data_IF_252477249959
#
_entry.id   IF_252477249959
#
_cell.length_a   1.000
_cell.length_b   1.000
_cell.length_c   1.000
_cell.angle_alpha   90.00
_cell.angle_beta   90.00
_cell.angle_gamma   90.00
#
_symmetry.space_group_name_H-M   'P 1'
#
loop_
_entity.id
_entity.type
_entity.pdbx_description
1 polymer ?
#
# COMPACT_ATOMS: atom_id res chain seq x y z
N UNK A 1 34.09 7.12 -55.36
CA UNK A 1 35.10 7.31 -54.67
C UNK A 1 34.69 7.78 -53.17
N UNK A 2 34.19 6.81 -52.37
CA UNK A 2 34.08 7.57 -50.96
C UNK A 2 35.27 7.78 -50.13
N UNK A 3 35.35 9.00 -49.97
CA UNK A 3 36.22 9.65 -49.55
C UNK A 3 36.44 9.41 -47.68
N UNK A 4 36.88 8.31 -47.40
CA UNK A 4 37.01 7.79 -45.98
C UNK A 4 38.17 8.47 -44.92
N UNK A 5 37.71 9.68 -44.62
CA UNK A 5 38.73 10.87 -44.28
C UNK A 5 38.06 10.54 -42.80
N UNK A 6 39.37 10.16 -41.63
CA UNK A 6 38.88 9.81 -40.60
C UNK A 6 37.90 11.19 -39.86
N UNK A 7 38.56 12.63 -40.00
CA UNK A 7 38.40 13.72 -39.96
C UNK A 7 36.48 13.76 -40.17
N UNK A 8 35.67 13.65 -41.18
CA UNK A 8 34.42 13.22 -41.90
C UNK A 8 34.01 12.56 -40.90
N UNK A 9 34.74 11.34 -40.38
CA UNK A 9 33.84 10.41 -39.25
C UNK A 9 34.22 11.62 -37.99
N UNK A 10 34.50 11.97 -37.88
CA UNK A 10 35.13 12.65 -36.60
C UNK A 10 34.04 13.50 -36.50
N UNK A 11 34.25 14.40 -37.46
CA UNK A 11 33.15 15.51 -37.55
C UNK A 11 31.70 14.78 -37.51
N UNK A 12 31.06 14.07 -37.83
CA UNK A 12 29.66 13.27 -37.79
C UNK A 12 29.39 12.67 -36.56
N UNK A 13 30.66 12.35 -35.50
CA UNK A 13 30.60 11.99 -34.75
C UNK A 13 30.05 13.51 -33.09
N UNK A 14 30.65 13.90 -33.53
CA UNK A 14 30.28 15.71 -33.31
C UNK A 14 29.04 16.25 -32.89
N UNK A 15 28.84 16.45 -34.71
CA UNK A 15 27.48 16.84 -34.78
C UNK A 15 26.46 15.74 -34.49
N UNK A 16 26.61 14.51 -34.40
CA UNK A 16 25.65 13.19 -33.74
C UNK A 16 25.70 13.68 -32.25
N UNK A 17 26.83 13.82 -31.50
CA UNK A 17 26.51 14.03 -29.80
C UNK A 17 25.56 15.67 -29.84
N UNK A 18 26.48 16.68 -30.59
CA UNK A 18 25.40 17.72 -30.50
C UNK A 18 23.86 17.72 -30.42
N UNK A 19 23.47 17.55 -31.72
CA UNK A 19 22.12 16.73 -31.94
C UNK A 19 21.60 15.86 -30.36
N UNK A 20 22.26 14.73 -30.38
CA UNK A 20 22.10 13.82 -29.28
C UNK A 20 21.56 15.06 -27.90
N UNK A 21 22.51 15.42 -27.58
CA UNK A 21 22.43 16.14 -26.35
C UNK A 21 22.02 17.77 -26.42
N UNK A 22 21.60 18.34 -27.36
CA UNK A 22 20.33 19.17 -28.24
C UNK A 22 19.07 18.61 -28.02
N UNK A 23 18.82 17.48 -27.99
CA UNK A 23 17.35 16.59 -27.89
C UNK A 23 17.21 16.37 -26.48
N UNK A 24 17.97 15.88 -26.04
CA UNK A 24 17.88 16.02 -24.42
C UNK A 24 17.57 16.76 -23.90
N UNK A 25 18.31 17.70 -23.94
CA UNK A 25 17.89 19.34 -23.27
C UNK A 25 16.68 20.05 -23.35
N UNK A 26 16.20 19.49 -24.84
CA UNK A 26 15.00 19.96 -25.55
C UNK A 26 14.13 19.33 -24.90
N UNK A 27 13.84 17.75 -24.52
CA UNK A 27 13.22 17.37 -24.25
C UNK A 27 12.84 17.55 -22.87
N UNK A 28 14.04 17.44 -22.30
CA UNK A 28 13.58 18.05 -20.50
C UNK A 28 13.23 19.32 -20.18
N UNK A 29 13.26 20.06 -21.09
CA UNK A 29 13.14 21.68 -21.13
C UNK A 29 11.01 21.52 -21.73
N UNK A 30 10.95 20.78 -22.36
CA UNK A 30 9.24 20.43 -22.59
C UNK A 30 8.55 19.74 -21.39
N UNK A 31 9.39 19.04 -21.09
CA UNK A 31 8.72 18.52 -19.50
C UNK A 31 8.76 18.96 -18.44
N UNK A 32 9.20 20.09 -17.68
CA UNK A 32 9.84 20.81 -17.39
C UNK A 32 8.46 21.72 -17.01
N UNK A 33 8.45 22.17 -18.27
CA UNK A 33 7.24 23.55 -18.47
C UNK A 33 5.73 22.75 -18.70
N UNK A 34 5.87 21.69 -19.30
CA UNK A 34 4.56 20.65 -18.68
C UNK A 34 4.03 20.74 -17.63
N UNK A 35 4.90 20.56 -16.09
CA UNK A 35 4.85 19.95 -14.83
C UNK A 35 4.60 21.21 -14.64
N UNK A 36 5.35 22.15 -14.80
CA UNK A 36 4.86 23.80 -14.55
C UNK A 36 3.14 24.07 -14.60
N UNK A 37 2.88 24.27 -15.82
CA UNK A 37 1.96 24.12 -15.93
C UNK A 37 0.28 23.73 -15.54
N UNK A 38 1.24 22.23 -15.49
CA UNK A 38 -0.19 21.48 -14.96
C UNK A 38 -0.17 21.47 -13.39
N UNK A 39 0.60 22.10 -12.35
CA UNK A 39 1.09 21.80 -10.87
C UNK A 39 -0.28 22.19 -10.11
N UNK A 40 -1.41 23.20 -10.74
CA UNK A 40 -3.06 23.10 -10.18
C UNK A 40 -3.97 22.11 -10.47
N UNK A 41 -3.46 20.98 -11.74
CA UNK A 41 -4.35 20.14 -12.08
C UNK A 41 -3.72 19.07 -11.87
N UNK A 42 -3.95 18.31 -10.87
CA UNK A 42 -3.04 16.84 -9.88
C UNK A 42 -3.50 15.79 -10.92
N UNK A 43 -4.91 15.67 -11.95
CA UNK A 43 -4.86 14.65 -12.66
C UNK A 43 -3.56 14.75 -14.01
N UNK A 44 -3.48 15.86 -14.78
CA UNK A 44 -3.16 16.21 -15.63
C UNK A 44 -1.29 16.11 -15.28
N UNK A 45 -1.21 16.30 -14.17
CA UNK A 45 0.33 16.40 -13.72
C UNK A 45 0.97 15.08 -13.62
N UNK A 46 -0.03 14.23 -12.91
CA UNK A 46 0.38 12.77 -12.96
C UNK A 46 0.30 12.16 -13.85
N UNK A 47 -0.48 12.54 -15.17
CA UNK A 47 -0.59 11.84 -16.37
C UNK A 47 1.06 12.39 -17.03
N UNK A 48 1.44 13.31 -17.01
CA UNK A 48 2.68 13.28 -17.46
C UNK A 48 3.74 12.84 -16.34
N UNK A 49 3.99 13.00 -15.56
CA UNK A 49 5.09 12.46 -14.51
C UNK A 49 4.70 10.29 -15.18
N UNK A 50 3.48 10.05 -14.97
CA UNK A 50 3.40 8.80 -15.41
C UNK A 50 3.84 8.33 -16.92
N UNK A 51 3.84 9.64 -17.98
CA UNK A 51 4.40 8.60 -19.19
C UNK A 51 6.16 9.06 -19.07
N UNK A 52 6.83 9.97 -18.07
CA UNK A 52 8.07 10.03 -17.51
C UNK A 52 8.91 8.47 -17.23
N UNK A 53 7.63 8.01 -16.15
CA UNK A 53 7.73 6.88 -15.24
C UNK A 53 7.43 5.85 -15.77
N UNK A 54 6.46 5.68 -16.65
CA UNK A 54 6.29 4.20 -17.46
C UNK A 54 7.68 3.99 -17.93
N UNK A 55 8.37 3.43 -17.67
CA UNK A 55 9.21 2.22 -18.71
C UNK A 55 8.61 1.99 -19.18
N UNK A 56 8.25 1.67 -20.50
CA UNK A 56 7.70 0.76 -21.14
C UNK A 56 7.93 -0.69 -20.80
N UNK A 57 6.99 -1.12 -20.22
CA UNK A 57 6.86 -2.64 -19.75
C UNK A 57 7.77 -3.11 -20.16
N UNK A 58 8.62 -3.24 -19.40
CA UNK A 58 10.06 -4.13 -19.98
C UNK A 58 9.28 -5.80 -20.27
N UNK A 59 9.05 -5.99 -21.42
CA UNK A 59 8.40 -7.05 -22.19
C UNK A 59 8.84 -8.37 -21.07
N UNK A 60 7.98 -8.59 -19.89
CA UNK A 60 7.68 -9.92 -19.48
C UNK A 60 8.80 -10.44 -19.42
N UNK A 61 9.89 -9.64 -18.87
CA UNK A 61 11.18 -10.25 -17.83
C UNK A 61 10.98 -10.92 -17.05
N UNK A 62 10.55 -12.56 -16.95
CA UNK A 62 10.74 -13.53 -16.09
C UNK A 62 11.96 -13.07 -15.08
N UNK A 63 11.67 -13.10 -13.63
CA UNK A 63 13.22 -12.60 -13.20
C UNK A 63 14.10 -14.02 -13.23
N UNK A 64 14.86 -13.24 -14.29
CA UNK A 64 15.94 -14.75 -14.56
C UNK A 64 16.62 -15.15 -13.75
N UNK A 65 16.21 -15.63 -12.54
CA UNK A 65 16.64 -15.67 -11.14
C UNK A 65 17.02 -14.82 -10.60
N UNK A 66 16.91 -15.39 -9.43
CA UNK A 66 17.31 -14.64 -7.98
C UNK A 66 18.46 -14.48 -7.42
N UNK A 67 19.63 -13.75 -7.53
CA UNK A 67 21.08 -13.99 -6.33
C UNK A 67 20.53 -13.88 -4.82
N UNK A 68 21.24 -15.21 -4.48
CA UNK A 68 21.06 -15.59 -2.59
C UNK A 68 22.56 -14.99 -2.36
N UNK A 69 22.63 -14.13 -0.90
CA UNK A 69 24.27 -14.53 -0.39
C UNK A 69 23.87 -16.00 0.78
N UNK A 70 24.75 -16.35 -0.08
CA UNK A 70 25.01 -17.48 1.25
C UNK A 70 26.00 -17.07 2.18
N UNK A 71 26.13 -18.35 3.22
CA UNK A 71 26.86 -17.92 4.50
C UNK A 71 28.02 -17.96 4.24
N UNK A 72 28.83 -18.26 3.25
CA UNK A 72 30.08 -18.24 2.85
C UNK A 72 30.71 -17.21 1.91
N UNK A 73 29.89 -15.96 2.09
CA UNK A 73 29.78 -14.94 1.03
C UNK A 73 29.92 -15.34 -0.13
N UNK A 74 29.44 -16.78 -1.20
CA UNK A 74 28.75 -16.83 -1.95
C UNK A 74 28.11 -16.58 -2.57
N UNK A 75 27.63 -16.29 -3.99
CA UNK A 75 26.58 -15.69 -4.30
C UNK A 75 25.78 -16.49 -5.04
N UNK A 76 25.01 -17.31 -4.48
CA UNK A 76 24.05 -18.49 -5.33
C UNK A 76 23.33 -17.78 -5.96
N UNK A 77 23.29 -18.16 -7.61
CA UNK A 77 21.94 -17.49 -8.59
C UNK A 77 21.14 -18.96 -8.86
N UNK A 78 20.09 -18.69 -8.16
CA UNK A 78 18.80 -19.68 -8.33
C UNK A 78 17.94 -19.26 -9.25
N UNK A 79 17.33 -20.00 -10.13
CA UNK A 79 16.65 -20.02 -11.62
C UNK A 79 15.31 -20.38 -11.57
N UNK A 80 15.20 -21.18 -10.66
CA UNK A 80 13.71 -21.92 -10.77
C UNK A 80 12.74 -21.63 -9.37
N UNK A 81 11.89 -21.85 -9.83
CA UNK A 81 10.56 -20.88 -8.70
C UNK A 81 10.45 -21.37 -7.58
N UNK A 82 10.17 -22.75 -7.75
CA UNK A 82 10.46 -23.87 -6.35
C UNK A 82 11.40 -23.62 -5.20
N UNK A 83 13.10 -23.45 -6.17
CA UNK A 83 14.08 -23.28 -5.21
C UNK A 83 14.06 -21.94 -4.94
N UNK A 84 13.35 -21.04 -5.95
CA UNK A 84 13.42 -19.63 -5.03
C UNK A 84 12.61 -19.34 -3.97
N UNK A 85 11.29 -20.34 -3.81
CA UNK A 85 10.72 -20.23 -2.80
C UNK A 85 10.89 -20.73 -1.17
N UNK A 86 11.69 -21.71 -1.43
CA UNK A 86 12.05 -22.29 -0.04
C UNK A 86 13.62 -21.99 0.05
N UNK A 87 14.36 -20.85 -0.64
CA UNK A 87 15.31 -19.86 -0.22
C UNK A 87 14.34 -19.14 0.90
N UNK A 88 13.99 -18.40 0.17
CA UNK A 88 12.91 -17.38 0.65
C UNK A 88 12.46 -17.58 2.10
N UNK A 89 11.91 -19.06 2.03
CA UNK A 89 11.55 -19.57 3.12
C UNK A 89 12.54 -19.69 4.64
N UNK A 90 13.84 -20.50 4.26
CA UNK A 90 14.67 -20.65 4.86
C UNK A 90 15.59 -19.22 5.32
N UNK A 91 15.44 -17.95 4.08
CA UNK A 91 15.60 -16.89 4.53
C UNK A 91 14.56 -15.95 5.82
N UNK A 92 13.82 -16.06 5.56
CA UNK A 92 13.14 -16.00 6.90
C UNK A 92 12.56 -16.71 7.93
N UNK A 93 12.46 -17.84 7.97
CA UNK A 93 12.95 -18.83 8.89
C UNK A 93 14.18 -18.05 10.07
N UNK A 94 14.94 -18.33 9.47
CA UNK A 94 16.45 -17.98 9.61
C UNK A 94 16.29 -16.31 10.12
N UNK A 95 16.19 -15.70 9.61
CA UNK A 95 16.20 -14.06 10.33
C UNK A 95 15.59 -14.08 11.35
N UNK A 96 14.16 -14.95 11.65
CA UNK A 96 13.35 -15.36 12.84
C UNK A 96 14.50 -15.18 13.74
N UNK A 97 14.75 -16.21 13.48
CA UNK A 97 15.63 -16.87 14.90
C UNK A 97 17.04 -15.80 15.34
N UNK A 98 17.41 -15.48 14.36
CA UNK A 98 18.26 -14.40 14.37
C UNK A 98 18.03 -13.38 15.44
N UNK A 99 16.88 -12.53 14.92
CA UNK A 99 15.63 -11.53 15.62
C UNK A 99 15.81 -12.18 17.12
N UNK A 100 15.27 -13.47 17.07
CA UNK A 100 15.15 -14.05 18.37
C UNK A 100 16.24 -13.84 19.09
N UNK A 101 17.55 -14.33 18.88
CA UNK A 101 18.64 -15.11 19.41
C UNK A 101 19.22 -12.84 19.94
N UNK A 102 18.71 -12.45 19.42
CA UNK A 102 18.79 -10.76 19.33
C UNK A 102 18.01 -9.95 20.34
N UNK A 103 17.02 -10.39 21.02
CA UNK A 103 16.57 -9.67 21.85
C UNK A 103 16.44 -9.88 23.17
N UNK A 104 16.88 -9.43 23.75
CA UNK A 104 17.40 -9.77 25.60
C UNK A 104 16.39 -10.20 25.82
N UNK A 105 15.93 -11.59 26.55
CA UNK A 105 14.77 -11.40 27.27
C UNK A 105 15.05 -11.21 28.64
N UNK A 106 15.02 -9.71 28.94
CA UNK A 106 15.14 -9.44 30.68
C UNK A 106 14.00 -8.27 30.83
N UNK A 107 12.90 -8.41 29.95
CA UNK A 107 12.02 -7.88 30.21
C UNK A 107 10.86 -8.62 31.06
N UNK A 108 10.75 -8.67 32.43
CA UNK A 108 9.75 -9.41 33.58
C UNK A 108 8.26 -8.40 32.97
N UNK A 109 7.56 -9.22 32.50
CA UNK A 109 6.39 -8.58 32.28
C UNK A 109 5.28 -8.62 32.61
N UNK A 110 5.49 -9.01 33.87
CA UNK A 110 4.82 -9.22 34.95
C UNK A 110 4.46 -8.09 35.71
N UNK A 111 5.56 -6.85 35.65
CA UNK A 111 5.72 -5.44 36.10
C UNK A 111 4.67 -5.05 35.62
N UNK A 112 4.64 -5.21 34.04
CA UNK A 112 3.32 -4.22 32.86
C UNK A 112 1.60 -4.50 33.33
N UNK A 113 1.20 -5.96 33.79
CA UNK A 113 0.01 -6.28 33.90
C UNK A 113 -0.51 -6.02 35.47
N UNK A 114 -0.30 -4.71 36.09
CA UNK A 114 -1.77 -4.54 36.65
C UNK A 114 -2.49 -3.51 35.81
N UNK A 115 -3.23 -4.83 35.30
CA UNK A 115 -4.89 -4.18 34.42
C UNK A 115 -5.67 -4.56 35.02
N UNK A 116 -6.32 -3.63 36.15
CA UNK A 116 -7.88 -4.06 36.60
C UNK A 116 -8.78 -3.87 35.55
N UNK A 117 -8.99 -4.99 35.37
CA UNK A 117 -10.10 -4.86 33.95
C UNK A 117 -10.52 -6.42 33.66
N UNK A 118 -11.24 -6.92 34.47
CA UNK A 118 -12.13 -8.55 34.21
C UNK A 118 -13.09 -7.44 33.79
N UNK A 119 -12.97 -7.65 32.13
CA UNK A 119 -14.41 -7.84 31.32
C UNK A 119 -15.55 -8.22 31.68
N UNK A 120 -16.04 -8.23 32.86
CA UNK A 120 -17.14 -9.01 33.43
C UNK A 120 -18.61 -9.02 32.98
N UNK A 121 -18.50 -7.01 32.61
CA UNK A 121 -20.13 -6.76 31.90
C UNK A 121 -19.94 -5.97 30.96
N UNK A 122 -20.82 -5.90 30.19
CA UNK A 122 -20.90 -4.70 29.14
C UNK A 122 -21.63 -3.45 29.81
N UNK A 123 -21.21 -2.17 30.03
CA UNK A 123 -22.05 -1.04 29.77
C UNK A 123 -23.54 -1.52 28.89
N UNK A 124 -24.31 -0.89 29.84
CA UNK A 124 -25.80 -0.98 29.06
C UNK A 124 -25.65 0.75 29.00
N UNK A 125 -26.72 0.63 27.41
CA UNK A 125 -26.94 1.82 26.34
C UNK A 125 -28.35 2.35 27.38
N UNK A 126 -28.86 3.79 27.04
CA UNK A 126 -29.70 4.99 27.53
C UNK A 126 -29.66 5.18 26.01
N UNK A 127 -31.51 5.64 26.16
CA UNK A 127 -32.34 5.87 24.72
C UNK A 127 -31.61 6.83 24.20
N UNK A 128 -30.65 7.61 24.68
CA UNK A 128 -30.39 9.15 24.44
C UNK A 128 -28.82 8.46 23.34
N UNK A 129 -28.22 7.70 23.81
CA UNK A 129 -26.95 6.96 23.26
C UNK A 129 -27.51 5.86 21.82
N UNK A 130 -28.56 5.30 22.60
CA UNK A 130 -29.59 4.73 20.92
C UNK A 130 -29.29 5.57 19.82
N UNK A 131 -30.41 6.78 20.09
CA UNK A 131 -31.15 7.71 19.07
C UNK A 131 -29.61 8.16 18.80
N UNK A 132 -28.62 8.38 19.27
CA UNK A 132 -27.36 9.06 18.64
C UNK A 132 -26.31 7.95 17.57
N UNK A 133 -26.40 6.48 18.15
CA UNK A 133 -25.96 5.77 16.98
C UNK A 133 -26.82 5.52 15.84
N UNK A 134 -28.40 5.97 16.11
CA UNK A 134 -29.28 5.49 15.01
C UNK A 134 -29.39 6.60 14.03
N UNK A 135 -29.21 7.81 14.49
CA UNK A 135 -28.99 8.63 13.50
C UNK A 135 -26.99 8.83 12.83
N UNK A 136 -26.28 8.22 13.54
CA UNK A 136 -25.28 8.14 13.04
C UNK A 136 -25.05 7.37 11.60
N UNK A 137 -25.92 6.26 11.41
CA UNK A 137 -26.10 5.34 10.73
C UNK A 137 -26.20 5.96 9.11
N UNK A 138 -25.04 5.34 8.66
CA UNK A 138 -25.14 5.62 6.70
C UNK A 138 -26.75 4.89 5.91
N UNK A 139 -27.84 6.53 5.43
CA UNK A 139 -28.64 6.04 4.61
C UNK A 139 -28.75 4.85 3.50
N UNK A 140 -27.63 3.67 3.93
CA UNK A 140 -27.51 3.07 2.54
C UNK A 140 -28.84 2.27 1.81
N UNK A 141 -29.05 2.15 0.67
CA UNK A 141 -30.29 1.59 -0.07
C UNK A 141 -29.63 0.35 -0.44
N UNK A 142 -29.86 -0.90 0.16
CA UNK A 142 -30.15 -2.21 -0.22
C UNK A 142 -31.21 -2.38 -1.06
N UNK A 143 -31.27 -3.22 -2.49
CA UNK A 143 -32.55 -3.89 -2.47
C UNK A 143 -33.33 -4.99 -1.94
N UNK A 144 -32.35 -5.25 -1.35
CA UNK A 144 -32.16 -7.09 -0.45
C UNK A 144 -32.43 -6.51 1.07
N UNK A 145 -31.96 -5.59 1.49
CA UNK A 145 -32.40 -5.04 2.96
C UNK A 145 -33.63 -4.12 2.95
N UNK A 146 -34.47 -4.89 3.79
CA UNK A 146 -36.28 -4.31 4.41
C UNK A 146 -35.60 -3.61 5.85
N UNK A 147 -34.67 -4.02 6.61
CA UNK A 147 -34.21 -3.33 7.53
C UNK A 147 -32.97 -2.57 7.16
N UNK A 148 -33.08 -0.69 6.56
CA UNK A 148 -32.39 0.03 6.05
C UNK A 148 -32.31 1.40 6.99
N UNK A 149 -31.47 1.71 7.51
CA UNK A 149 -30.75 3.47 8.32
C UNK A 149 -31.98 4.10 8.63
N UNK A 150 -32.35 3.90 7.37
CA UNK A 150 -33.86 5.65 6.61
C UNK A 150 -34.50 5.25 7.70
N UNK A 151 -35.15 3.81 7.25
CA UNK A 151 -36.66 3.40 8.12
C UNK A 151 -36.19 3.42 9.64
N UNK A 152 -34.57 2.60 10.25
CA UNK A 152 -34.49 2.90 11.72
C UNK A 152 -35.29 4.30 12.00
N UNK A 153 -34.03 4.98 11.37
CA UNK A 153 -34.30 6.83 11.91
C UNK A 153 -35.59 7.07 11.90
N UNK A 154 -36.41 6.51 11.20
CA UNK A 154 -38.00 6.92 10.97
C UNK A 154 -38.91 6.14 12.06
N UNK A 155 -38.59 5.13 12.04
CA UNK A 155 -39.31 4.24 13.95
C UNK A 155 -39.17 4.44 14.24
N UNK A 156 -37.82 5.19 14.87
CA UNK A 156 -37.31 5.48 16.20
C UNK A 156 -38.01 5.69 17.25
N UNK A 157 -38.97 6.47 16.80
CA UNK A 157 -39.66 7.35 17.80
C UNK A 157 -40.79 6.52 18.38
N UNK A 158 -41.66 5.19 17.85
CA UNK A 158 -41.70 4.10 17.85
C UNK A 158 -41.29 2.82 18.20
N UNK A 159 -40.38 2.60 18.05
CA UNK A 159 -39.52 1.09 18.10
C UNK A 159 -38.26 1.40 19.17
N UNK A 160 -38.16 2.77 19.71
CA UNK A 160 -36.60 2.99 20.27
C UNK A 160 -37.00 2.37 21.74
N UNK A 161 -37.48 2.11 22.34
CA UNK A 161 -37.78 1.69 23.68
C UNK A 161 -37.41 0.06 23.56
N UNK A 162 -38.41 -0.41 23.13
CA UNK A 162 -38.31 -1.56 22.13
C UNK A 162 -36.81 -2.33 22.00
N UNK A 163 -36.82 -1.40 20.71
CA UNK A 163 -34.93 -1.77 20.84
C UNK A 163 -33.98 -1.73 21.89
N UNK A 164 -34.03 -0.74 22.56
CA UNK A 164 -33.41 -0.29 24.13
C UNK A 164 -33.14 -1.21 24.66
N UNK A 165 -34.42 -1.82 25.21
CA UNK A 165 -34.67 -3.34 25.95
C UNK A 165 -34.15 -4.59 25.51
N UNK A 166 -34.38 -4.51 24.17
CA UNK A 166 -33.96 -5.49 23.60
C UNK A 166 -32.36 -5.53 23.54
N UNK A 167 -31.54 -4.55 23.00
CA UNK A 167 -30.21 -4.50 22.73
C UNK A 167 -29.69 -4.51 24.45
N UNK A 168 -29.79 -4.07 25.16
CA UNK A 168 -29.66 -4.05 26.84
C UNK A 168 -29.64 -5.44 27.37
N UNK A 169 -30.94 -6.12 27.40
CA UNK A 169 -30.72 -7.49 27.48
C UNK A 169 -29.65 -8.47 26.69
N UNK A 170 -29.18 -8.12 25.44
CA UNK A 170 -28.42 -8.71 24.76
C UNK A 170 -26.63 -8.45 25.35
N UNK A 171 -26.72 -7.20 25.75
CA UNK A 171 -25.53 -6.84 26.46
C UNK A 171 -25.41 -7.22 28.31
N UNK A 172 -26.17 -7.73 28.33
CA UNK A 172 -26.41 -8.18 29.97
C UNK A 172 -25.83 -10.05 30.02
N UNK A 173 -26.76 -10.65 28.89
CA UNK A 173 -26.82 -11.62 29.07
C UNK A 173 -26.15 -12.88 28.09
N UNK A 174 -25.86 -12.01 26.78
CA UNK A 174 -25.13 -12.12 25.46
C UNK A 174 -23.65 -12.73 25.93
#
# INVERSE_FOLDING_TARGET
>A
MYNNNPTNWENYKVKRNNVVNLLKTKKEQFYLQKIDLNKNNPCLMWKTLKSLTSTKSLNNNFVNGIKFESNDNSIKLVLNFKDIAEEFNHYFIDSIKQIISNIVTEQDWTSLINVPSSFTKFRLINLYELSKIINELDNKFSPMEVLNGKLLKSTFGVIGHVLLHFINISLEYG
#
